data_IF_604996368544
#
_entry.id   IF_604996368544
#
_cell.length_a   1.000
_cell.length_b   1.000
_cell.length_c   1.000
_cell.angle_alpha   90.00
_cell.angle_beta   90.00
_cell.angle_gamma   90.00
#
_symmetry.space_group_name_H-M   'P 1'
#
loop_
_entity.id
_entity.type
_entity.pdbx_description
1 polymer ?
#
# COMPACT_ATOMS: atom_id res chain seq x y z
N UNK A 1 4.42 9.13 4.55
CA UNK A 1 3.17 9.59 3.46
C UNK A 1 3.52 7.99 2.68
N UNK A 2 1.76 7.35 2.70
CA UNK A 2 1.58 6.49 1.64
C UNK A 2 1.11 6.80 0.53
N UNK A 3 1.28 6.17 -0.56
CA UNK A 3 0.71 6.52 -2.21
C UNK A 3 0.47 5.02 -2.51
N UNK A 4 -0.49 5.24 -3.54
CA UNK A 4 -1.22 4.47 -4.09
C UNK A 4 -0.31 4.48 -5.98
N UNK A 5 0.36 3.70 -6.23
CA UNK A 5 0.81 3.90 -7.41
C UNK A 5 0.27 3.10 -8.43
N UNK A 6 -1.04 3.66 -8.96
CA UNK A 6 -1.83 2.62 -9.75
C UNK A 6 -1.41 2.17 -11.19
N UNK A 7 -0.21 2.86 -11.80
CA UNK A 7 -0.04 2.44 -13.00
C UNK A 7 1.05 1.36 -12.69
N UNK A 8 1.98 1.58 -11.80
CA UNK A 8 2.80 0.39 -11.55
C UNK A 8 2.20 -0.72 -10.41
N UNK A 9 1.12 -0.42 -9.81
CA UNK A 9 0.15 -1.66 -9.16
C UNK A 9 1.39 -1.44 -8.23
N UNK A 10 1.76 -0.85 -7.20
CA UNK A 10 2.47 -0.49 -6.11
C UNK A 10 2.17 0.03 -4.87
N UNK A 11 2.60 -0.09 -3.64
CA UNK A 11 2.56 1.04 -2.72
C UNK A 11 3.74 1.70 -2.72
N UNK A 12 4.17 3.43 -2.45
CA UNK A 12 5.16 3.95 -2.24
C UNK A 12 5.13 4.52 -1.02
N UNK A 13 5.90 4.64 -0.34
CA UNK A 13 5.96 5.31 1.14
C UNK A 13 6.81 6.30 0.89
N UNK A 14 6.20 7.98 0.84
CA UNK A 14 7.08 8.77 1.24
C UNK A 14 7.52 9.32 2.19
N UNK A 15 8.76 9.48 2.95
CA UNK A 15 9.53 10.22 4.03
C UNK A 15 8.90 11.34 4.07
N UNK A 16 9.45 12.43 5.11
CA UNK A 16 9.54 13.84 5.28
C UNK A 16 10.51 14.52 4.63
N UNK A 17 11.45 13.85 4.18
CA UNK A 17 12.71 14.59 3.25
C UNK A 17 12.29 14.31 1.75
N UNK A 18 11.35 14.01 1.59
CA UNK A 18 10.68 13.21 0.08
C UNK A 18 11.29 12.14 -0.28
N UNK A 19 12.36 11.50 0.28
CA UNK A 19 12.71 10.00 0.09
C UNK A 19 11.08 9.22 -0.76
N UNK A 20 11.36 8.47 -1.53
CA UNK A 20 10.59 7.18 -2.01
C UNK A 20 10.99 6.04 -1.82
N UNK A 21 10.24 5.18 -1.25
CA UNK A 21 10.77 3.88 -0.95
C UNK A 21 9.40 2.95 -1.65
N UNK A 22 9.66 1.44 -1.85
CA UNK A 22 8.48 0.75 -2.43
C UNK A 22 8.43 -0.33 -1.63
N UNK A 23 6.97 -0.62 -1.36
CA UNK A 23 6.76 -1.52 -0.96
C UNK A 23 6.72 -3.24 -1.35
N UNK A 24 8.02 -4.13 -1.02
CA UNK A 24 8.32 -5.08 -2.00
C UNK A 24 7.16 -6.13 -2.81
N UNK A 25 6.22 -5.67 -2.81
CA UNK A 25 5.16 -6.30 -3.57
C UNK A 25 4.37 -5.37 -4.58
N UNK A 26 4.01 -6.25 -5.33
CA UNK A 26 2.87 -5.93 -6.78
C UNK A 26 1.38 -6.30 -7.00
N UNK A 27 0.83 -5.28 -7.22
CA UNK A 27 -0.68 -6.35 -6.95
C UNK A 27 -0.94 -5.69 -8.30
N UNK A 28 -2.18 -7.43 -7.83
CA UNK A 28 -2.86 -7.12 -9.99
C UNK A 28 -3.80 -6.10 -10.02
N UNK A 29 -4.26 -5.67 -9.58
CA UNK A 29 -5.21 -4.21 -9.94
C UNK A 29 -5.33 -3.40 -8.29
N UNK A 30 -4.03 -2.37 -8.05
CA UNK A 30 -4.10 -1.45 -6.65
C UNK A 30 -6.04 -1.17 -6.33
N UNK A 31 -6.73 -0.79 -5.65
CA UNK A 31 -8.15 -0.63 -5.33
C UNK A 31 -7.70 0.21 -4.08
N UNK A 32 -8.49 0.10 -3.09
CA UNK A 32 -8.79 1.39 -2.14
C UNK A 32 -7.57 0.85 -1.06
N UNK A 33 -6.53 1.67 -0.41
CA UNK A 33 -5.60 1.90 0.69
C UNK A 33 -6.28 2.36 1.90
N UNK A 34 -6.56 1.81 2.85
CA UNK A 34 -7.18 2.64 4.10
C UNK A 34 -5.83 2.13 5.37
N UNK A 35 -5.40 2.70 6.47
CA UNK A 35 -4.60 2.50 7.17
C UNK A 35 -5.44 2.74 8.51
N UNK A 36 -5.01 1.60 9.50
CA UNK A 36 -5.41 0.88 10.48
C UNK A 36 -4.49 1.38 11.82
N UNK A 37 -4.45 2.64 12.20
CA UNK A 37 -3.42 2.82 13.05
C UNK A 37 -3.27 2.35 14.67
N UNK A 38 -4.78 2.04 15.08
CA UNK A 38 -4.82 0.76 16.30
C UNK A 38 -3.91 0.01 16.54
N UNK A 39 -4.05 -0.58 14.72
CA UNK A 39 -3.42 -2.13 14.45
C UNK A 39 -1.69 -1.88 13.67
N UNK A 40 -1.60 -0.81 13.70
CA UNK A 40 -0.15 -0.24 12.60
C UNK A 40 -0.14 -0.83 11.36
N UNK A 41 -1.32 -0.49 10.44
CA UNK A 41 -1.22 -2.03 9.28
C UNK A 41 -2.08 -0.75 8.33
N UNK A 42 -1.57 -1.24 7.13
CA UNK A 42 -2.26 -0.59 6.07
C UNK A 42 -3.02 -2.31 5.45
N UNK A 43 -4.70 -1.68 5.36
CA UNK A 43 -5.34 -2.39 4.34
C UNK A 43 -5.91 -2.29 2.99
N UNK A 44 -5.33 -3.01 2.35
CA UNK A 44 -5.26 -2.92 0.77
C UNK A 44 -6.42 -3.57 -0.36
N UNK A 45 -7.34 -3.49 -1.04
CA UNK A 45 -7.74 -4.02 -1.66
C UNK A 45 -7.28 -4.30 -3.50
N UNK A 46 -7.44 -5.34 -3.37
CA UNK A 46 -6.61 -5.89 -5.16
C UNK A 46 -7.95 -6.38 -5.98
N UNK A 47 -8.12 -5.77 -6.62
CA UNK A 47 -9.57 -5.62 -7.34
C UNK A 47 -9.49 -6.91 -8.35
N UNK A 48 -8.51 -7.33 -8.77
CA UNK A 48 -8.50 -8.40 -9.91
C UNK A 48 -8.00 -9.87 -8.83
N UNK A 49 -7.34 -9.83 -8.16
CA UNK A 49 -7.38 -10.56 -6.94
C UNK A 49 -8.25 -10.95 -6.22
N UNK A 50 -9.42 -10.27 -6.21
CA UNK A 50 -10.27 -10.91 -4.99
C UNK A 50 -9.87 -10.92 -3.79
N UNK A 51 -8.94 -10.08 -3.35
CA UNK A 51 -8.58 -10.43 -2.13
C UNK A 51 -8.19 -8.86 -1.32
N UNK A 52 -8.01 -8.69 -0.19
CA UNK A 52 -7.63 -7.96 0.66
C UNK A 52 -6.48 -8.14 1.51
N UNK A 53 -5.06 -7.83 1.21
CA UNK A 53 -3.71 -7.37 1.61
C UNK A 53 -4.08 -6.59 2.23
N UNK A 54 -2.98 -7.55 4.04
CA UNK A 54 -2.67 -6.30 5.26
C UNK A 54 -1.15 -6.49 5.34
N UNK A 55 -0.57 -5.15 5.20
CA UNK A 55 0.74 -5.11 5.27
C UNK A 55 0.65 -3.98 6.63
N UNK A 56 1.92 -4.64 8.17
CA UNK A 56 1.79 -4.55 9.27
C UNK A 56 3.48 -3.99 8.70
N UNK A 57 3.62 -2.50 9.83
CA UNK A 57 4.57 -2.34 10.49
C UNK A 57 5.27 -2.80 11.83
N UNK A 58 6.78 -3.14 11.45
CA UNK A 58 7.03 -3.42 13.01
C UNK A 58 7.97 -2.04 13.58
#
# INVERSE_FOLDING_TARGET
MFVSDTSSNKIRIVDPDLNVFTIPHTFSALGVVKIDCPNQRLLITDFRANQIFQIKFE
#
